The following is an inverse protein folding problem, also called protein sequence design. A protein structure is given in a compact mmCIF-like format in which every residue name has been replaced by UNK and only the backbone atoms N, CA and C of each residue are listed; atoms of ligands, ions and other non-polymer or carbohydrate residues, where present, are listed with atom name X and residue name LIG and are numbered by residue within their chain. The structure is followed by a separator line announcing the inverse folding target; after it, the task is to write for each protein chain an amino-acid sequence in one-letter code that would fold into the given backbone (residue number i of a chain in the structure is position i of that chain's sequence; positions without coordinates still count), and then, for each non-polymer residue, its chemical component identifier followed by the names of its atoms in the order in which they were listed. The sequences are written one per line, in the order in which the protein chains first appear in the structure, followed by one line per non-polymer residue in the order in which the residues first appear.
data_IF_797199583389
#
_entry.id   IF_797199583389
#
_cell.length_a   1.000
_cell.length_b   1.000
_cell.length_c   1.000
_cell.angle_alpha   90.00
_cell.angle_beta   90.00
_cell.angle_gamma   90.00
#
_symmetry.space_group_name_H-M   'P 1'
#
loop_
_entity.id
_entity.type
_entity.pdbx_description
1 polymer ?
#
# COMPACT_ATOMS: atom_id res chain seq x y z
N UNK A 1 -2.82 -10.41 13.04
CA UNK A 1 -2.20 -9.32 12.14
C UNK A 1 -0.80 -9.97 12.44
N UNK A 2 -0.74 -9.23 11.65
CA UNK A 2 1.03 -9.41 11.20
C UNK A 2 1.56 -8.69 11.47
N UNK A 3 2.50 -9.32 12.28
CA UNK A 3 3.82 -8.21 13.15
C UNK A 3 4.85 -8.47 12.91
N UNK A 4 5.46 -7.47 12.63
CA UNK A 4 7.06 -7.41 11.89
C UNK A 4 8.21 -6.62 12.61
N UNK A 5 8.83 -7.27 13.73
CA UNK A 5 9.63 -6.20 14.92
C UNK A 5 11.19 -6.32 13.49
N UNK A 6 10.94 -5.22 14.11
CA UNK A 6 12.48 -4.36 13.33
C UNK A 6 13.49 -3.96 13.98
N UNK A 7 14.79 -4.37 13.62
CA UNK A 7 16.16 -3.30 15.05
C UNK A 7 16.23 -2.44 14.02
N UNK A 8 14.93 -1.78 14.65
CA UNK A 8 15.56 0.40 13.80
C UNK A 8 14.35 0.65 14.69
N UNK A 9 15.34 2.37 15.17
CA UNK A 9 13.73 3.05 15.72
C UNK A 9 12.56 4.18 14.89
N UNK A 10 11.62 4.29 15.44
CA UNK A 10 10.52 4.91 14.56
C UNK A 10 11.29 6.10 13.86
N UNK A 11 12.40 7.11 14.07
CA UNK A 11 12.62 7.82 13.32
C UNK A 11 13.63 7.03 12.11
N UNK A 12 14.00 6.20 12.03
CA UNK A 12 15.23 5.40 11.42
C UNK A 12 14.72 4.72 9.96
N UNK A 13 13.38 3.89 11.12
CA UNK A 13 12.26 3.34 9.70
C UNK A 13 11.42 4.39 8.95
N UNK A 14 10.92 5.23 9.85
CA UNK A 14 9.87 6.74 8.99
C UNK A 14 11.31 6.85 7.79
N UNK A 15 12.77 7.32 7.89
CA UNK A 15 13.31 7.82 6.49
C UNK A 15 13.74 6.45 5.78
N UNK A 16 13.96 5.26 5.80
CA UNK A 16 13.69 3.73 5.86
C UNK A 16 13.11 3.62 4.62
N UNK A 17 11.74 3.58 5.24
CA UNK A 17 10.37 3.87 4.35
C UNK A 17 9.79 4.53 3.42
N UNK A 18 10.40 5.92 3.58
CA UNK A 18 10.59 6.52 2.43
C UNK A 18 11.72 6.44 1.48
N UNK A 19 12.91 6.04 1.79
CA UNK A 19 13.78 5.75 0.77
C UNK A 19 13.15 4.34 0.07
N UNK A 20 12.70 3.19 0.43
CA UNK A 20 12.28 1.98 0.32
C UNK A 20 11.10 2.63 -0.66
N UNK A 21 10.05 3.58 -0.95
CA UNK A 21 9.11 3.61 -1.69
C UNK A 21 9.96 4.56 -2.79
N UNK A 22 10.82 5.28 -2.88
CA UNK A 22 11.52 6.04 -3.61
C UNK A 22 12.52 4.81 -5.12
N UNK A 23 13.07 4.21 -3.89
CA UNK A 23 13.83 2.99 -4.46
C UNK A 23 12.94 2.25 -5.93
N UNK A 24 11.81 1.75 -5.12
CA UNK A 24 10.71 1.03 -5.69
C UNK A 24 10.50 1.79 -7.30
N UNK A 25 9.86 3.03 -6.89
CA UNK A 25 9.56 3.87 -7.84
C UNK A 25 10.92 3.64 -9.16
N UNK A 26 11.91 3.82 -8.65
CA UNK A 26 13.05 3.68 -9.82
C UNK A 26 13.83 2.48 -9.93
N UNK A 27 13.45 1.29 -9.39
CA UNK A 27 13.05 -0.30 -9.95
C UNK A 27 12.88 0.40 -11.56
N UNK A 28 10.86 0.06 -11.17
CA UNK A 28 9.86 0.31 -12.11
C UNK A 28 9.90 0.90 -13.18
N UNK A 29 11.30 1.95 -13.22
CA UNK A 29 11.65 2.70 -14.28
C UNK A 29 12.61 2.08 -15.48
N UNK A 30 12.98 1.09 -15.00
CA UNK A 30 13.71 0.78 -15.79
C UNK A 30 13.88 -0.14 -17.13
N UNK A 31 12.63 0.62 -18.07
CA UNK A 31 12.03 0.39 -19.48
C UNK A 31 11.48 -0.81 -19.94
N UNK A 32 10.78 -1.36 -18.72
CA UNK A 32 9.66 -1.82 -18.86
C UNK A 32 8.13 -0.99 -18.46
N UNK A 33 7.22 -1.17 -18.82
CA UNK A 33 5.76 -0.73 -18.89
C UNK A 33 5.40 -0.96 -17.38
N UNK A 34 4.96 -0.12 -16.54
CA UNK A 34 5.17 0.53 -15.27
C UNK A 34 4.42 -0.45 -14.56
N UNK A 35 4.32 -1.20 -13.78
CA UNK A 35 3.60 -2.49 -12.99
C UNK A 35 2.61 -1.44 -12.25
N UNK A 36 3.45 -0.34 -11.53
CA UNK A 36 2.26 0.43 -10.80
C UNK A 36 2.36 2.19 -11.36
N UNK A 37 1.16 2.79 -11.51
CA UNK A 37 1.06 3.75 -11.50
C UNK A 37 0.47 4.75 -10.53
N UNK A 38 1.17 6.11 -10.14
CA UNK A 38 0.99 6.74 -9.25
C UNK A 38 -0.42 7.69 -9.76
N UNK A 39 -1.64 7.53 -9.68
CA UNK A 39 -2.58 8.33 -10.35
C UNK A 39 -2.95 9.46 -9.32
N UNK A 40 -2.85 9.92 -8.18
CA UNK A 40 -3.09 10.87 -7.67
C UNK A 40 -2.05 11.09 -6.06
N UNK A 41 -1.25 12.39 -5.70
CA UNK A 41 -0.73 12.33 -4.71
C UNK A 41 -1.28 13.87 -4.01
N UNK A 42 -1.75 13.98 -2.95
CA UNK A 42 -2.25 15.38 -2.14
C UNK A 42 -2.09 15.28 -0.65
N UNK A 43 -1.92 16.15 -0.57
CA UNK A 43 -2.03 16.67 1.29
C UNK A 43 -3.27 16.43 1.32
N UNK A 44 -4.08 15.85 2.60
CA UNK A 44 -5.75 15.92 2.78
C UNK A 44 -6.56 16.00 3.85
N UNK A 45 -7.20 15.69 4.32
CA UNK A 45 -7.52 15.44 5.49
C UNK A 45 -8.09 14.79 5.95
N UNK A 46 -7.98 13.47 6.48
CA UNK A 46 -8.82 12.28 6.61
C UNK A 46 -9.58 12.26 8.11
N UNK A 47 -11.01 11.74 7.66
CA UNK A 47 -11.91 12.24 7.80
C UNK A 47 -11.63 11.93 9.96
N UNK A 48 -11.17 10.48 10.37
CA UNK A 48 -10.91 9.96 11.54
C UNK A 48 -9.39 10.51 12.14
N UNK A 49 -8.19 10.92 11.75
CA UNK A 49 -7.39 10.64 12.07
C UNK A 49 -6.23 11.76 11.56
N UNK A 50 -7.37 13.32 11.08
CA UNK A 50 -6.34 14.46 10.67
C UNK A 50 -5.55 14.35 9.66
N UNK A 51 -4.78 15.47 9.95
CA UNK A 51 -4.13 15.58 8.59
C UNK A 51 -2.80 14.62 8.34
N UNK A 52 -2.64 14.07 6.30
CA UNK A 52 -2.01 13.51 6.10
C UNK A 52 -1.73 13.40 4.30
N UNK A 53 -0.99 11.99 3.68
CA UNK A 53 -0.88 12.50 2.49
C UNK A 53 -1.64 11.29 2.18
N UNK A 54 -2.58 11.53 1.31
CA UNK A 54 -3.71 10.34 0.03
C UNK A 54 -2.99 10.50 -1.01
N UNK A 55 -2.87 9.19 -1.26
CA UNK A 55 -2.35 8.82 -2.68
C UNK A 55 -3.69 7.53 -3.43
N UNK A 56 -3.70 7.68 -4.80
CA UNK A 56 -4.08 6.31 -5.62
C UNK A 56 -3.50 6.21 -6.53
N UNK A 57 -2.85 4.50 -6.34
CA UNK A 57 -2.28 3.69 -6.87
C UNK A 57 -2.97 2.93 -8.09
N UNK A 58 -2.39 2.60 -9.13
CA UNK A 58 -3.28 1.49 -9.78
C UNK A 58 -2.06 0.51 -10.36
N UNK A 59 -2.64 -0.62 -9.86
CA UNK A 59 -1.65 -1.55 -10.09
C UNK A 59 -1.71 -2.49 -11.22
N UNK A 60 -0.79 -2.73 -12.31
CA UNK A 60 -1.21 -3.75 -13.56
C UNK A 60 -1.01 -4.93 -13.25
N UNK A 61 -1.93 -5.95 -13.11
CA UNK A 61 -1.81 -7.52 -12.51
C UNK A 61 -1.72 -8.51 -13.97
N UNK A 62 -1.87 -8.01 -14.14
CA UNK A 62 -1.94 -8.91 -15.90
C UNK A 62 -0.78 -9.83 -16.25
N UNK A 63 0.69 -9.77 -16.01
CA UNK A 63 1.76 -9.85 -16.11
C UNK A 63 2.38 -10.96 -14.71
N UNK A 64 1.60 -10.46 -13.78
CA UNK A 64 2.51 -11.24 -12.22
C UNK A 64 1.29 -11.92 -12.24
N UNK A 65 0.03 -12.23 -12.59
CA UNK A 65 -0.86 -13.61 -12.04
C UNK A 65 -0.31 -14.83 -12.91
N UNK A 66 -0.81 -15.57 -11.38
CA UNK A 66 -0.84 -17.03 -11.97
C UNK A 66 -0.99 -17.73 -13.15
N UNK A 67 -0.85 -18.45 -13.97
CA UNK A 67 -1.08 -18.77 -15.28
C UNK A 67 -2.74 -19.14 -15.28
N UNK A 68 -3.15 -20.15 -14.27
CA UNK A 68 -4.89 -20.17 -14.24
C UNK A 68 -5.87 -19.18 -13.78
N UNK A 69 -5.23 -18.33 -12.96
CA UNK A 69 -6.25 -16.50 -13.12
C UNK A 69 -6.24 -16.02 -14.41
N UNK A 70 -5.04 -16.10 -15.33
CA UNK A 70 -5.24 -15.39 -16.37
C UNK A 70 -6.05 -16.18 -17.08
N UNK A 71 -6.33 -17.70 -17.24
CA UNK A 71 -6.88 -18.19 -18.43
C UNK A 71 -8.60 -17.96 -17.98
N UNK A 72 -8.88 -17.35 -16.67
CA UNK A 72 -10.04 -17.22 -16.01
C UNK A 72 -10.56 -15.85 -16.41
N UNK A 73 -10.15 -14.69 -16.64
CA UNK A 73 -10.40 -13.43 -16.89
C UNK A 73 -10.26 -12.94 -18.73
N UNK A 74 -11.07 -12.42 -18.46
CA UNK A 74 -11.03 -11.96 -20.40
C UNK A 74 -10.84 -10.29 -20.17
N UNK A 75 -10.18 -9.88 -19.56
CA UNK A 75 -10.13 -8.26 -19.42
C UNK A 75 -8.90 -7.73 -18.19
N UNK A 76 -8.08 -6.88 -18.46
CA UNK A 76 -6.75 -6.26 -17.69
C UNK A 76 -7.52 -6.51 -16.28
N UNK A 77 -6.76 -6.94 -15.59
CA UNK A 77 -6.58 -7.33 -14.03
C UNK A 77 -6.14 -5.90 -13.59
N UNK A 78 -7.08 -5.03 -13.30
CA UNK A 78 -6.23 -3.37 -12.44
C UNK A 78 -6.69 -3.35 -10.88
N UNK A 79 -5.87 -3.01 -9.98
CA UNK A 79 -5.92 -2.95 -8.54
C UNK A 79 -5.87 -1.69 -8.52
N UNK A 80 -6.71 -0.95 -7.61
CA UNK A 80 -6.92 -0.03 -7.30
C UNK A 80 -6.31 0.47 -6.07
N UNK A 81 -5.54 1.01 -5.14
CA UNK A 81 -5.57 1.41 -4.20
C UNK A 81 -5.00 2.85 -3.27
N UNK A 82 -6.37 2.96 -2.64
CA UNK A 82 -6.35 4.93 -1.75
C UNK A 82 -5.31 4.36 -0.48
N UNK A 83 -4.67 5.04 -0.59
CA UNK A 83 -3.62 4.86 0.62
C UNK A 83 -3.93 6.61 1.19
N UNK A 84 -3.19 6.21 2.46
CA UNK A 84 -2.98 7.24 3.63
C UNK A 84 -2.21 7.00 4.20
N UNK A 85 -1.08 7.90 4.24
CA UNK A 85 -0.15 8.06 5.07
C UNK A 85 -0.29 9.19 6.24
N UNK A 86 -0.27 8.45 7.32
CA UNK A 86 -0.96 9.54 8.52
C UNK A 86 0.10 9.12 9.72
N UNK A 87 1.49 9.01 9.05
CA UNK A 87 2.95 8.48 9.72
C UNK A 87 2.57 8.76 11.32
N UNK A 88 2.84 7.91 12.39
CA UNK A 88 2.86 6.36 12.48
C UNK A 88 1.53 5.44 11.62
N UNK A 89 0.33 5.69 11.58
CA UNK A 89 -0.51 5.33 11.09
C UNK A 89 -0.46 5.37 8.99
N UNK A 90 -0.38 4.31 8.59
CA UNK A 90 -0.88 4.07 6.91
C UNK A 90 -2.21 3.50 7.25
N UNK A 91 -2.86 3.60 6.43
CA UNK A 91 -4.29 3.05 5.69
C UNK A 91 -4.35 2.63 4.17
N UNK A 92 -4.55 1.68 4.05
CA UNK A 92 -4.55 1.31 2.41
C UNK A 92 -5.87 0.67 2.30
N UNK A 93 -6.89 1.10 1.24
CA UNK A 93 -7.75 0.47 0.52
C UNK A 93 -7.79 0.43 -0.64
N UNK A 94 -7.87 -1.33 -0.74
CA UNK A 94 -7.76 -2.25 -1.70
C UNK A 94 -8.80 -2.50 -3.02
N UNK A 95 -8.88 -2.37 -3.99
CA UNK A 95 -10.22 -2.78 -5.05
C UNK A 95 -9.66 -3.21 -6.37
N UNK A 96 -10.67 -3.82 -6.84
CA UNK A 96 -10.52 -4.55 -7.88
C UNK A 96 -11.54 -4.48 -8.86
N UNK A 97 -11.80 -2.93 -9.67
CA UNK A 97 -13.37 -2.42 -10.45
C UNK A 97 -14.08 -3.60 -10.82
N UNK A 98 -13.36 -4.88 -11.62
CA UNK A 98 -14.13 -5.91 -11.86
C UNK A 98 -14.84 -6.99 -11.22
N UNK A 99 -14.06 -6.97 -9.63
CA UNK A 99 -14.90 -7.87 -8.68
C UNK A 99 -15.41 -6.50 -7.72
N UNK A 100 -16.63 -5.98 -7.41
CA UNK A 100 -16.80 -5.12 -6.70
C UNK A 100 -16.65 -5.39 -4.92
N UNK A 101 -17.17 -7.19 -5.05
CA UNK A 101 -17.14 -7.63 -3.80
C UNK A 101 -15.77 -7.93 -3.06
N UNK A 102 -14.49 -7.51 -3.77
CA UNK A 102 -13.30 -7.90 -3.49
C UNK A 102 -12.70 -6.66 -2.74
N UNK A 103 -12.68 -6.44 -1.41
CA UNK A 103 -11.73 -5.56 -0.58
C UNK A 103 -10.86 -6.33 0.29
N UNK A 104 -9.67 -5.40 0.55
CA UNK A 104 -8.34 -5.81 1.06
C UNK A 104 -8.31 -4.58 1.71
N UNK A 105 -8.24 -4.21 2.76
CA UNK A 105 -8.01 -3.20 3.90
C UNK A 105 -6.62 -3.41 4.79
N UNK A 106 -5.69 -2.82 4.63
CA UNK A 106 -4.74 -2.63 5.08
C UNK A 106 -4.48 -1.33 5.96
N UNK A 107 -4.13 -1.77 7.35
CA UNK A 107 -4.02 -0.94 8.85
C UNK A 107 -2.53 -0.96 9.10
N UNK A 108 -1.80 -0.38 9.25
CA UNK A 108 -0.49 -0.63 9.59
C UNK A 108 0.44 0.57 10.89
N UNK A 109 0.33 0.08 12.09
CA UNK A 109 0.89 1.23 12.79
C UNK A 109 2.04 0.31 13.17
N UNK A 110 2.98 1.75 12.86
CA UNK A 110 4.31 1.55 13.19
C UNK A 110 4.41 2.11 14.89
N UNK A 111 5.36 1.05 16.03
CA UNK A 111 5.38 1.11 17.46
C UNK A 111 6.38 0.77 17.77
N UNK A 112 6.63 1.68 19.00
CA UNK A 112 8.27 0.89 19.51
C UNK A 112 7.73 0.05 20.54
N UNK A 113 8.54 -1.16 20.53
CA UNK A 113 8.64 -2.63 21.45
C UNK A 113 8.22 -3.98 20.72
N UNK A 114 8.21 -4.42 21.13
CA UNK A 114 8.37 -6.12 20.56
C UNK A 114 7.13 -6.79 20.04
N UNK A 115 5.78 -5.76 19.57
CA UNK A 115 4.96 -6.00 19.07
C UNK A 115 3.69 -7.00 19.42
N UNK A 116 3.40 -6.54 20.91
CA UNK A 116 2.79 -7.22 21.92
C UNK A 116 1.42 -5.89 22.09
N UNK A 117 0.16 -7.22 22.31
CA UNK A 117 -1.06 -6.55 22.87
C UNK A 117 -1.74 -5.96 21.10
N UNK A 118 -3.33 -5.50 21.24
CA UNK A 118 -4.04 -4.93 20.33
C UNK A 118 -3.80 -3.75 19.93
N UNK A 119 -2.86 -3.65 19.27
CA UNK A 119 -2.25 -2.44 18.85
C UNK A 119 -3.35 -1.47 18.18
N UNK A 120 -4.38 -1.89 17.58
CA UNK A 120 -5.82 -1.28 16.88
C UNK A 120 -6.53 -0.80 18.04
N UNK A 121 -6.79 -1.31 18.65
CA UNK A 121 -8.19 -1.23 20.19
C UNK A 121 -9.40 -2.03 19.04
N UNK A 122 -9.05 -2.81 18.33
CA UNK A 122 -10.18 -3.75 17.58
C UNK A 122 -11.12 -4.81 18.78
#
# INVERSE_FOLDING_TARGET
GLRIPQPFSLEELEGGLQYAINRNVEEEKNGQEPVVELLLREHRVHPKYGPGVFTVKRFHLDRRMPRWIRALVRVPVLLEEEGWNLYPLMVSKITIPMFPHFRLHIHSLYREGQGEGNAHGL
#
